data_IF_548496797569
#
_entry.id   IF_548496797569
#
_cell.length_a   1.000
_cell.length_b   1.000
_cell.length_c   1.000
_cell.angle_alpha   90.00
_cell.angle_beta   90.00
_cell.angle_gamma   90.00
#
_symmetry.space_group_name_H-M   'P 1'
#
loop_
_entity.id
_entity.type
_entity.pdbx_description
1 polymer ?
#
# COMPACT_ATOMS: atom_id res chain seq x y z
N UNK A 1 -21.17 1.01 5.17
CA UNK A 1 -19.95 0.56 4.63
C UNK A 1 -19.11 -0.58 4.41
N UNK A 2 -18.51 -0.90 3.57
CA UNK A 2 -18.27 -2.21 2.50
C UNK A 2 -16.68 -2.32 3.49
N UNK A 3 -16.29 -1.69 3.87
CA UNK A 3 -14.88 -1.99 4.38
C UNK A 3 -14.84 -2.83 5.31
N UNK A 4 -14.02 -3.94 4.95
CA UNK A 4 -13.62 -5.38 6.14
C UNK A 4 -12.68 -5.18 6.41
N UNK A 5 -11.63 -4.51 6.64
CA UNK A 5 -10.34 -4.43 6.96
C UNK A 5 -9.61 -3.44 6.86
N UNK A 6 -8.48 -3.39 7.78
CA UNK A 6 -7.60 -2.73 7.46
C UNK A 6 -6.02 -3.84 6.81
N UNK A 7 -5.70 -3.68 5.60
CA UNK A 7 -4.79 -4.08 4.71
C UNK A 7 -3.19 -4.01 5.50
N UNK A 8 -2.82 -2.94 5.40
CA UNK A 8 -1.43 -1.88 5.73
C UNK A 8 -1.47 -0.67 5.58
N UNK A 9 0.00 0.05 6.50
CA UNK A 9 -0.23 1.24 6.36
C UNK A 9 1.11 1.40 5.31
N UNK A 10 1.11 1.91 4.38
CA UNK A 10 2.60 2.48 3.38
C UNK A 10 3.38 3.36 3.52
N UNK A 11 4.97 3.31 3.89
CA UNK A 11 5.44 3.89 3.81
C UNK A 11 6.87 4.04 2.63
N UNK A 12 7.24 5.20 2.57
CA UNK A 12 8.18 5.37 1.41
C UNK A 12 9.33 5.39 1.93
N UNK A 13 10.29 4.53 1.51
CA UNK A 13 12.04 4.50 2.14
C UNK A 13 12.62 4.94 0.82
N UNK A 14 14.06 5.30 0.82
CA UNK A 14 15.49 5.59 0.08
C UNK A 14 15.82 4.02 0.17
N UNK A 15 16.00 3.88 1.27
CA UNK A 15 17.38 2.53 1.47
C UNK A 15 15.83 1.55 1.90
N UNK A 16 15.67 0.68 0.64
CA UNK A 16 14.82 -0.44 1.62
C UNK A 16 15.81 -2.06 2.14
N UNK A 17 16.71 -2.48 1.46
CA UNK A 17 17.62 -2.85 2.32
C UNK A 17 18.26 -2.62 3.79
N UNK A 18 18.12 -1.49 4.05
CA UNK A 18 18.64 -0.54 5.34
C UNK A 18 17.29 -1.06 6.23
N UNK A 19 16.38 -0.42 5.99
CA UNK A 19 14.82 -0.18 6.46
C UNK A 19 14.46 -1.80 7.07
N UNK A 20 15.19 -2.90 6.32
CA UNK A 20 14.49 -4.52 5.62
C UNK A 20 15.40 -4.70 7.17
N UNK A 21 16.48 -4.77 7.42
CA UNK A 21 17.56 -5.01 7.88
C UNK A 21 16.91 -4.45 9.48
N UNK A 22 16.83 -3.42 9.58
CA UNK A 22 16.17 -2.76 10.76
C UNK A 22 14.87 -3.63 11.24
N UNK A 23 13.85 -3.72 10.52
CA UNK A 23 13.07 -4.44 11.24
C UNK A 23 12.91 -6.15 11.66
N UNK A 24 14.26 -6.76 10.90
CA UNK A 24 14.04 -7.78 11.17
C UNK A 24 15.31 -8.26 12.51
N UNK A 25 16.13 -6.90 12.63
CA UNK A 25 17.06 -6.99 14.08
C UNK A 25 15.89 -6.24 15.11
N UNK A 26 14.61 -5.74 14.71
CA UNK A 26 13.47 -5.37 15.94
C UNK A 26 13.12 -6.47 16.45
N UNK A 27 12.74 -7.80 15.54
CA UNK A 27 12.24 -8.88 15.80
C UNK A 27 11.24 -9.01 15.19
N UNK A 28 10.75 -8.27 13.75
CA UNK A 28 9.46 -7.86 12.95
C UNK A 28 9.49 -9.46 11.60
N UNK A 29 8.81 -10.33 11.23
CA UNK A 29 8.73 -10.91 10.28
C UNK A 29 9.08 -9.83 9.18
N UNK A 30 9.99 -10.29 8.01
CA UNK A 30 9.70 -9.12 7.14
C UNK A 30 10.02 -9.73 5.82
N UNK A 31 9.41 -10.25 4.57
CA UNK A 31 9.68 -10.46 2.93
C UNK A 31 10.79 -10.20 2.85
N UNK A 32 11.09 -10.83 1.72
CA UNK A 32 11.94 -10.25 1.11
C UNK A 32 11.61 -9.50 -0.18
N UNK A 33 12.49 -8.06 -0.22
CA UNK A 33 12.27 -7.16 -1.32
C UNK A 33 11.91 -8.01 -2.63
N UNK A 34 10.60 -7.40 -3.34
CA UNK A 34 10.12 -7.84 -4.92
C UNK A 34 9.98 -6.60 -5.51
N UNK A 35 10.21 -6.85 -7.22
CA UNK A 35 9.94 -5.90 -7.64
C UNK A 35 8.40 -5.26 -7.59
N UNK A 36 7.90 -3.73 -7.81
CA UNK A 36 6.81 -3.06 -7.73
C UNK A 36 6.90 -2.37 -8.42
N UNK A 37 6.03 -2.68 -10.00
CA UNK A 37 5.70 -1.03 -10.87
C UNK A 37 7.36 -0.72 -11.61
N UNK A 38 7.57 0.54 -11.37
CA UNK A 38 9.09 1.02 -11.96
C UNK A 38 9.83 1.46 -10.23
N UNK A 39 9.28 0.43 -8.83
CA UNK A 39 10.01 0.16 -7.70
C UNK A 39 10.23 -0.93 -7.28
N UNK A 40 10.51 -1.08 -5.85
CA UNK A 40 10.32 -2.23 -5.28
C UNK A 40 9.68 -1.99 -3.54
N UNK A 41 9.13 -3.01 -3.59
CA UNK A 41 8.49 -3.36 -2.12
C UNK A 41 8.46 -4.53 -0.88
N UNK A 42 8.55 -4.56 0.05
CA UNK A 42 8.81 -5.25 1.10
C UNK A 42 7.78 -5.21 2.05
N UNK A 43 7.27 -6.47 2.61
CA UNK A 43 6.10 -6.58 3.69
C UNK A 43 6.50 -6.92 5.30
N UNK A 44 6.50 -5.96 6.07
CA UNK A 44 6.65 -6.16 7.55
C UNK A 44 5.29 -6.18 8.57
N UNK A 45 5.80 -7.45 9.11
CA UNK A 45 4.68 -7.45 10.27
C UNK A 45 5.24 -7.46 11.36
N UNK A 46 4.88 -6.54 11.80
CA UNK A 46 4.91 -6.23 13.82
C UNK A 46 4.19 -5.99 14.50
N UNK A 47 3.95 -7.70 15.22
CA UNK A 47 2.38 -7.68 16.06
C UNK A 47 1.64 -7.84 15.46
N UNK A 48 0.54 -7.01 15.38
CA UNK A 48 -0.67 -7.01 14.87
C UNK A 48 -0.94 -5.89 13.77
N UNK A 49 0.68 -4.83 13.09
CA UNK A 49 0.56 -3.89 12.22
C UNK A 49 1.43 -4.69 11.07
N UNK A 50 1.04 -4.49 10.07
CA UNK A 50 1.48 -4.66 8.69
C UNK A 50 2.22 -3.41 8.26
N UNK A 51 3.11 -3.61 7.91
CA UNK A 51 3.45 -1.95 7.28
C UNK A 51 3.45 -2.49 5.88
N UNK A 52 4.36 -1.99 4.62
CA UNK A 52 4.70 -2.05 3.33
C UNK A 52 5.58 -1.16 2.90
N UNK A 53 6.62 -1.54 2.62
CA UNK A 53 7.47 -0.64 2.67
C UNK A 53 7.96 -0.27 1.02
N UNK A 54 7.85 0.48 0.07
CA UNK A 54 7.72 1.14 -0.63
C UNK A 54 9.27 1.99 -1.43
N UNK A 55 10.00 1.79 -2.84
CA UNK A 55 11.11 2.97 -2.61
C UNK A 55 10.09 3.90 -3.71
N UNK A 56 9.06 3.04 -4.12
CA UNK A 56 8.31 4.22 -5.02
C UNK A 56 6.65 4.24 -5.14
N UNK A 57 6.17 5.13 -4.76
CA UNK A 57 4.25 5.43 -4.45
C UNK A 57 3.94 4.95 -5.94
N UNK A 58 2.83 4.11 -6.03
CA UNK A 58 2.68 3.94 -7.16
C UNK A 58 1.26 4.95 -8.14
N UNK A 59 1.58 6.16 -7.24
CA UNK A 59 0.93 7.04 -7.50
C UNK A 59 1.90 8.09 -7.78
N UNK A 60 3.11 8.31 -7.37
CA UNK A 60 4.36 9.36 -7.05
C UNK A 60 4.25 10.12 -8.74
N UNK A 61 3.56 9.81 -9.88
CA UNK A 61 4.08 10.21 -11.00
C UNK A 61 2.92 11.39 -11.25
N UNK A 62 2.29 10.97 -10.56
CA UNK A 62 0.81 11.78 -10.81
C UNK A 62 0.24 12.98 -9.83
N UNK A 63 1.18 13.12 -8.29
CA UNK A 63 1.03 13.31 -7.33
C UNK A 63 1.99 14.76 -7.21
N UNK A 64 2.17 15.92 -6.85
CA UNK A 64 3.11 16.58 -6.30
C UNK A 64 3.70 16.67 -4.84
N UNK A 65 4.95 16.97 -4.64
CA UNK A 65 5.82 17.26 -3.46
C UNK A 65 5.06 16.16 -2.10
N UNK A 66 5.37 15.03 -2.95
CA UNK A 66 5.32 13.93 -2.35
C UNK A 66 7.31 13.77 -1.60
N UNK A 67 6.90 13.41 -0.38
CA UNK A 67 8.08 13.45 0.56
C UNK A 67 8.82 12.30 -0.25
N UNK A 68 10.47 12.38 0.28
CA UNK A 68 11.61 11.25 -0.51
C UNK A 68 11.14 10.21 0.49
N UNK A 69 10.92 10.53 2.25
CA UNK A 69 10.53 9.29 2.75
C UNK A 69 9.77 9.83 3.99
N UNK A 70 9.17 8.45 4.44
CA UNK A 70 7.65 9.10 5.42
C UNK A 70 6.52 7.85 4.76
N UNK A 71 5.08 8.58 6.09
CA UNK A 71 4.02 7.77 5.87
C UNK A 71 3.39 8.49 4.18
N UNK A 72 2.51 7.17 3.21
CA UNK A 72 2.33 7.32 2.46
C UNK A 72 0.62 7.69 2.45
N UNK A 73 0.07 6.23 2.59
CA UNK A 73 -1.53 6.00 3.15
C UNK A 73 -1.81 4.57 3.93
N UNK A 74 -3.41 4.79 4.22
CA UNK A 74 -3.65 3.46 4.89
C UNK A 74 -4.41 2.95 3.60
N UNK A 75 -4.01 1.67 3.37
CA UNK A 75 -4.72 0.33 2.64
C UNK A 75 -6.18 -0.38 3.45
N UNK A 76 -7.18 0.16 3.22
CA UNK A 76 -8.34 -0.81 3.40
C UNK A 76 -8.77 -1.69 2.76
N UNK A 77 -9.27 -2.92 2.94
CA UNK A 77 -9.96 -3.96 2.35
C UNK A 77 -11.44 -3.69 2.15
N UNK A 78 -12.11 -3.84 1.07
CA UNK A 78 -13.49 -3.72 0.88
C UNK A 78 -14.06 -5.02 -0.06
N UNK A 79 -15.18 -5.17 0.50
CA UNK A 79 -16.06 -6.13 -0.86
C UNK A 79 -16.85 -5.23 -1.90
N UNK A 80 -17.01 -4.09 -2.03
CA UNK A 80 -17.44 -2.92 -3.26
C UNK A 80 -16.68 -2.10 -3.41
N UNK A 81 -15.40 -2.37 -3.98
CA UNK A 81 -14.73 -1.00 -4.30
C UNK A 81 -15.23 0.55 -5.16
N UNK A 82 -16.59 -0.14 -6.06
CA UNK A 82 -17.24 0.94 -6.46
C UNK A 82 -17.65 1.92 -5.87
N UNK A 83 -18.36 1.18 -4.45
CA UNK A 83 -19.66 1.70 -3.75
C UNK A 83 -18.14 2.50 -2.89
N UNK A 84 -17.55 1.88 -2.79
CA UNK A 84 -16.30 2.85 -1.63
C UNK A 84 -15.67 4.06 -2.28
N UNK A 85 -15.90 4.26 -3.78
CA UNK A 85 -14.79 5.02 -4.49
C UNK A 85 -15.79 6.52 -4.92
N UNK A 86 -17.46 5.76 -4.58
CA UNK A 86 -18.58 7.27 -4.87
C UNK A 86 -18.52 8.83 -3.97
N UNK A 87 -18.02 9.60 -4.62
CA UNK A 87 -18.31 10.88 -3.19
C UNK A 87 -16.75 10.83 -3.42
N UNK A 88 -15.77 10.07 -3.70
CA UNK A 88 -14.14 10.70 -2.99
C UNK A 88 -13.67 11.34 -4.10
N UNK A 89 -12.89 12.05 -4.08
CA UNK A 89 -11.25 12.74 -5.03
C UNK A 89 -10.48 11.75 -5.09
N UNK A 90 -11.07 11.01 -6.48
CA UNK A 90 -9.85 9.83 -6.93
C UNK A 90 -8.36 10.49 -7.08
N UNK A 91 -7.58 9.90 -6.63
CA UNK A 91 -5.96 10.33 -6.88
C UNK A 91 -5.48 9.35 -8.36
N UNK A 92 -5.70 8.37 -8.05
CA UNK A 92 -4.84 7.01 -8.71
C UNK A 92 -6.16 6.02 -9.17
N UNK A 93 -6.18 5.64 -9.80
CA UNK A 93 -7.33 3.89 -10.21
C UNK A 93 -8.46 4.38 -10.71
N UNK A 94 -9.68 3.27 -10.37
CA UNK A 94 -9.03 2.11 -10.33
C UNK A 94 -8.33 1.57 -11.22
N UNK A 95 -7.66 0.14 -11.05
CA UNK A 95 -6.58 -0.66 -11.65
C UNK A 95 -6.70 -1.86 -11.22
N UNK A 96 -6.27 -2.77 -11.87
CA UNK A 96 -6.11 -4.10 -11.39
C UNK A 96 -4.66 -4.24 -11.38
N UNK A 97 -3.78 -4.75 -10.20
CA UNK A 97 -2.88 -4.92 -9.80
C UNK A 97 -2.14 -6.42 -9.33
N UNK A 98 -1.09 -6.87 -9.75
CA UNK A 98 -0.44 -8.21 -9.16
C UNK A 98 0.52 -8.22 -8.94
N UNK A 99 0.86 -9.28 -7.72
CA UNK A 99 2.29 -9.62 -7.40
C UNK A 99 1.79 -10.78 -6.41
N UNK A 100 3.14 -11.27 -6.47
CA UNK A 100 3.73 -12.94 -5.94
C UNK A 100 2.86 -12.74 -4.46
N UNK A 101 3.24 -11.68 -3.58
CA UNK A 101 2.88 -11.60 -2.48
C UNK A 101 1.08 -11.38 -2.00
N UNK A 102 0.96 -11.11 -2.82
CA UNK A 102 -0.69 -10.35 -2.57
C UNK A 102 -1.66 -10.57 -3.45
N UNK A 103 -1.32 -11.41 -4.21
CA UNK A 103 -2.35 -12.07 -5.32
C UNK A 103 -2.59 -10.89 -6.58
N UNK A 104 -3.92 -11.27 -6.89
CA UNK A 104 -4.68 -10.14 -7.33
C UNK A 104 -5.78 -9.46 -7.00
N UNK A 105 -5.61 -7.83 -7.32
CA UNK A 105 -6.80 -6.74 -6.63
C UNK A 105 -6.95 -5.52 -7.29
N UNK A 106 -7.97 -5.16 -7.32
CA UNK A 106 -8.57 -3.92 -7.86
C UNK A 106 -8.32 -2.78 -6.71
N UNK A 107 -7.71 -1.62 -7.30
CA UNK A 107 -7.11 -0.67 -6.32
C UNK A 107 -7.53 0.85 -6.38
N UNK A 108 -7.94 1.37 -5.74
CA UNK A 108 -7.92 3.02 -5.50
C UNK A 108 -7.72 3.90 -5.18
N UNK A 109 -6.76 4.95 -4.99
CA UNK A 109 -6.20 5.98 -4.27
C UNK A 109 -7.33 7.16 -3.95
N UNK A 110 -7.73 8.09 -2.74
CA UNK A 110 -7.88 9.04 -2.61
C UNK A 110 -7.86 9.83 -1.72
N UNK A 111 -8.49 10.94 -2.01
CA UNK A 111 -7.37 11.92 -0.62
C UNK A 111 -8.53 12.22 0.23
N UNK A 112 -8.71 12.14 1.25
CA UNK A 112 -9.48 12.22 2.48
C UNK A 112 -9.07 13.57 3.25
N UNK A 113 -10.30 14.21 4.15
CA UNK A 113 -9.61 15.48 5.07
C UNK A 113 -8.05 14.73 6.10
N UNK A 114 -7.56 16.04 6.08
CA UNK A 114 -6.51 15.89 6.96
C UNK A 114 -5.36 15.36 6.52
N UNK A 115 -5.26 15.61 5.29
CA UNK A 115 -3.78 15.65 4.37
C UNK A 115 -3.77 13.87 4.03
N UNK A 116 -4.40 13.11 4.44
CA UNK A 116 -4.75 11.55 4.57
C UNK A 116 -5.42 11.60 2.96
N UNK A 117 -4.55 10.37 2.31
CA UNK A 117 -4.56 9.24 1.57
C UNK A 117 -4.94 8.22 2.05
N UNK A 118 -5.93 7.60 1.19
CA UNK A 118 -6.66 5.67 1.63
C UNK A 118 -6.21 5.37 0.40
N UNK A 119 -6.11 4.08 0.19
CA UNK A 119 -6.13 3.29 -0.32
C UNK A 119 -7.55 2.46 -0.36
N UNK A 120 -8.15 1.86 -1.10
CA UNK A 120 -9.25 0.53 -1.18
C UNK A 120 -8.95 -0.58 -2.42
N UNK A 121 -8.80 -1.07 -1.86
CA UNK A 121 -8.78 -2.58 -2.38
C UNK A 121 -9.47 -3.54 -2.12
N UNK A 122 -9.97 -4.16 -3.38
CA UNK A 122 -10.56 -5.01 -3.63
C UNK A 122 -10.12 -6.43 -4.11
N UNK A 123 -10.09 -7.77 -3.25
CA UNK A 123 -9.11 -8.93 -3.10
C UNK A 123 -9.65 -9.23 -4.61
N UNK A 124 -9.17 -9.80 -5.75
CA UNK A 124 -9.99 -10.83 -6.50
C UNK A 124 -9.26 -11.74 -6.60
N UNK A 125 -8.02 -12.22 -6.62
CA UNK A 125 -7.41 -13.57 -6.45
C UNK A 125 -6.37 -13.72 -5.60
N UNK A 126 -6.37 -14.63 -4.62
CA UNK A 126 -5.29 -15.04 -3.45
C UNK A 126 -4.20 -15.19 -4.12
N UNK A 127 -3.13 -15.31 -3.56
CA UNK A 127 -1.70 -15.55 -4.10
C UNK A 127 -1.70 -17.16 -3.92
N UNK A 128 -1.12 -17.71 -5.16
CA UNK A 128 -0.47 -19.33 -5.17
C UNK A 128 0.10 -19.82 -4.21
#
# INVERSE_FOLDING_TARGET
MAITGVANLAVKVADLEGVVAFYRRAGAEVGDPEQWRNGRRADVHLGPLDLTLFTKAVYEDDVEGLAEEGFLHVALFTDDLDREVDGHDVVWGPEVVSGPSFGTRRIVFVDAPGQMRLEFMEQLEEPS
#
